data_IF_520933453064
#
_entry.id   IF_520933453064
#
_cell.length_a   1.000
_cell.length_b   1.000
_cell.length_c   1.000
_cell.angle_alpha   90.00
_cell.angle_beta   90.00
_cell.angle_gamma   90.00
#
_symmetry.space_group_name_H-M   'P 1'
#
loop_
_entity.id
_entity.type
_entity.pdbx_description
1 polymer ?
#
# COMPACT_ATOMS: atom_id res chain seq x y z
N UNK A 1 10.42 -57.93 -22.57
CA UNK A 1 10.01 -57.92 -21.49
C UNK A 1 10.10 -56.40 -20.59
N UNK A 2 11.68 -56.32 -20.10
CA UNK A 2 12.11 -55.49 -19.64
C UNK A 2 12.13 -53.83 -20.10
N UNK A 3 12.39 -53.88 -21.99
CA UNK A 3 11.92 -52.69 -22.68
C UNK A 3 10.82 -52.51 -22.66
N UNK A 4 9.47 -53.20 -22.74
CA UNK A 4 7.98 -52.23 -22.60
C UNK A 4 7.75 -52.18 -20.67
N UNK A 5 8.77 -52.56 -19.68
CA UNK A 5 8.34 -51.60 -18.77
C UNK A 5 9.00 -50.35 -18.54
N UNK A 6 9.63 -50.45 -19.00
CA UNK A 6 10.67 -49.13 -19.02
C UNK A 6 10.00 -47.80 -19.63
N UNK A 7 9.30 -48.20 -20.81
CA UNK A 7 8.48 -47.16 -21.76
C UNK A 7 7.27 -47.59 -21.02
N UNK A 8 6.90 -48.05 -20.51
CA UNK A 8 5.42 -47.89 -19.74
C UNK A 8 5.62 -47.07 -18.71
N UNK A 9 6.51 -46.75 -17.96
CA UNK A 9 7.36 -46.46 -16.62
C UNK A 9 7.36 -44.95 -16.99
N UNK A 10 8.24 -44.46 -18.14
CA UNK A 10 8.60 -43.65 -18.48
C UNK A 10 7.18 -42.61 -19.02
N UNK A 11 5.97 -43.82 -20.03
CA UNK A 11 4.95 -43.11 -20.27
C UNK A 11 4.08 -42.57 -19.39
N UNK A 12 3.81 -43.07 -17.91
CA UNK A 12 3.15 -43.08 -16.19
C UNK A 12 3.67 -41.59 -16.08
N UNK A 13 5.33 -41.70 -16.01
CA UNK A 13 6.00 -40.55 -15.51
C UNK A 13 5.59 -39.42 -16.47
N UNK A 14 5.60 -39.01 -17.31
CA UNK A 14 5.08 -37.90 -18.09
C UNK A 14 3.56 -37.93 -18.28
N UNK A 15 2.79 -38.92 -18.18
CA UNK A 15 1.34 -38.61 -17.63
C UNK A 15 1.29 -38.05 -16.67
N UNK A 16 1.83 -38.74 -15.65
CA UNK A 16 1.85 -37.94 -14.24
C UNK A 16 1.85 -36.07 -14.19
N UNK A 17 3.11 -36.07 -15.47
CA UNK A 17 4.17 -34.85 -15.17
C UNK A 17 3.20 -33.92 -15.63
N UNK A 18 1.87 -34.08 -16.61
CA UNK A 18 1.01 -33.55 -17.41
C UNK A 18 -0.11 -33.00 -17.03
N UNK A 19 -0.37 -33.93 -15.94
CA UNK A 19 -2.01 -33.92 -15.50
C UNK A 19 -1.76 -33.51 -13.95
N UNK A 20 -0.65 -32.75 -13.23
CA UNK A 20 -1.04 -31.87 -12.24
C UNK A 20 -1.19 -30.39 -12.61
N UNK A 21 -2.80 -30.36 -12.63
CA UNK A 21 -3.55 -29.51 -13.23
C UNK A 21 -3.02 -28.55 -12.68
N UNK A 22 -2.57 -27.08 -13.05
CA UNK A 22 -1.57 -25.99 -12.25
C UNK A 22 -2.45 -25.15 -11.49
N UNK A 23 -2.82 -25.50 -9.83
CA UNK A 23 -3.09 -25.04 -8.98
C UNK A 23 -2.88 -24.28 -8.67
N UNK A 24 -1.46 -23.21 -8.74
CA UNK A 24 -0.91 -21.84 -8.00
C UNK A 24 -1.35 -21.09 -9.16
N UNK A 25 -2.03 -19.39 -8.69
CA UNK A 25 -1.65 -18.43 -9.96
C UNK A 25 -0.76 -17.31 -9.01
N UNK A 26 -0.01 -16.34 -9.94
CA UNK A 26 0.93 -15.54 -9.96
C UNK A 26 0.68 -14.75 -8.28
N UNK A 27 0.72 -14.39 -7.44
CA UNK A 27 0.10 -12.89 -6.62
C UNK A 27 1.33 -12.10 -6.64
N UNK A 28 0.21 -10.72 -6.90
CA UNK A 28 0.79 -9.52 -7.12
C UNK A 28 0.23 -8.46 -5.43
N UNK A 29 1.27 -8.35 -4.78
CA UNK A 29 0.58 -7.67 -3.27
C UNK A 29 0.53 -6.35 -3.54
N UNK A 30 -0.19 -5.48 -3.00
CA UNK A 30 -0.42 -4.04 -3.06
C UNK A 30 -0.39 -3.80 -1.53
N UNK A 31 0.76 -3.29 -1.06
CA UNK A 31 0.74 -2.57 0.42
C UNK A 31 -0.57 -1.80 0.89
N UNK A 32 -0.72 -1.24 1.78
CA UNK A 32 -1.26 -0.19 2.48
C UNK A 32 -0.73 1.14 2.78
N UNK A 33 -0.97 1.94 3.58
CA UNK A 33 -0.50 3.06 4.22
C UNK A 33 0.50 3.16 5.17
N UNK A 34 2.07 3.35 4.65
CA UNK A 34 2.90 3.38 5.28
C UNK A 34 3.93 2.01 5.06
N UNK A 35 3.04 1.31 4.43
CA UNK A 35 3.29 -0.46 4.38
C UNK A 35 4.43 -0.86 3.30
N UNK A 36 5.15 0.67 2.82
CA UNK A 36 6.84 -0.16 1.82
C UNK A 36 7.80 0.88 2.64
N UNK A 37 8.95 0.61 2.55
CA UNK A 37 9.56 1.34 2.71
C UNK A 37 10.19 2.44 1.85
N UNK A 38 10.27 3.88 2.42
CA UNK A 38 10.57 4.72 1.70
C UNK A 38 11.84 5.57 1.79
N UNK A 39 12.76 5.51 1.27
CA UNK A 39 13.95 6.11 0.91
C UNK A 39 13.88 8.30 0.72
N UNK A 40 14.99 8.85 1.75
CA UNK A 40 15.06 10.46 1.21
C UNK A 40 16.19 10.13 -0.07
N UNK A 41 16.12 10.61 -1.13
CA UNK A 41 17.05 11.67 -1.85
C UNK A 41 17.76 12.62 -1.55
N UNK A 42 18.30 13.21 -0.99
CA UNK A 42 18.88 14.72 -0.59
C UNK A 42 18.42 15.39 -1.91
N UNK A 43 17.90 16.74 -1.75
CA UNK A 43 18.50 17.75 -2.80
C UNK A 43 19.36 19.03 -2.63
N UNK A 44 20.31 18.18 -1.39
CA UNK A 44 21.16 18.96 -1.53
C UNK A 44 22.15 17.65 -1.13
N UNK A 45 23.84 18.09 -0.95
CA UNK A 45 24.43 17.21 -0.73
C UNK A 45 24.92 15.93 0.30
N UNK A 46 24.52 14.85 -0.08
CA UNK A 46 24.37 13.62 0.70
C UNK A 46 24.17 12.20 0.02
N UNK A 47 24.24 11.14 0.67
CA UNK A 47 23.38 10.10 0.04
C UNK A 47 22.25 9.70 0.41
N UNK A 48 21.75 8.86 -0.33
CA UNK A 48 20.10 8.28 0.07
C UNK A 48 20.38 7.44 1.56
N UNK A 49 19.19 7.73 1.74
CA UNK A 49 19.07 7.15 3.47
C UNK A 49 17.68 6.73 3.38
N UNK A 50 17.40 5.74 4.50
CA UNK A 50 15.81 5.30 5.15
C UNK A 50 15.14 6.05 5.54
N UNK A 51 14.29 6.74 4.88
CA UNK A 51 12.90 7.54 5.68
C UNK A 51 12.24 6.93 6.09
N UNK A 52 11.83 6.16 5.75
CA UNK A 52 9.72 5.08 6.17
C UNK A 52 10.45 3.31 5.89
N UNK A 53 10.46 3.40 7.22
CA UNK A 53 10.47 3.22 8.67
C UNK A 53 11.50 3.09 9.39
N UNK A 54 12.39 4.16 9.99
CA UNK A 54 13.36 4.22 10.59
C UNK A 54 12.59 4.65 12.34
N UNK A 55 13.05 3.88 12.92
CA UNK A 55 12.44 4.10 14.91
C UNK A 55 13.29 5.37 15.34
N UNK A 56 14.44 6.04 14.74
CA UNK A 56 14.80 6.85 15.07
C UNK A 56 13.87 8.14 14.85
N UNK A 57 13.25 8.48 14.30
CA UNK A 57 11.69 9.43 13.65
C UNK A 57 10.96 9.50 14.66
N UNK A 58 10.26 8.21 15.04
CA UNK A 58 9.61 8.55 16.85
C UNK A 58 10.23 9.01 17.46
N UNK A 59 11.41 9.46 18.05
CA UNK A 59 12.13 9.92 18.82
C UNK A 59 12.50 11.53 18.30
N UNK A 60 12.28 11.70 16.89
CA UNK A 60 12.77 13.15 16.46
C UNK A 60 11.60 13.45 15.41
N UNK A 61 10.19 13.39 15.58
CA UNK A 61 8.99 13.76 14.74
C UNK A 61 9.18 15.01 13.78
N UNK A 62 9.74 15.87 14.03
CA UNK A 62 10.07 17.25 13.80
C UNK A 62 11.00 17.02 12.39
N UNK A 63 11.77 16.26 12.62
CA UNK A 63 12.84 16.12 11.37
C UNK A 63 12.40 15.06 10.94
N UNK A 64 11.58 14.38 10.83
CA UNK A 64 10.69 13.34 9.92
C UNK A 64 9.83 14.13 8.74
N UNK A 65 8.81 15.31 9.74
CA UNK A 65 8.44 16.10 8.64
C UNK A 65 8.98 16.70 7.85
N UNK A 66 10.20 17.15 8.18
CA UNK A 66 10.65 18.00 7.33
C UNK A 66 11.22 17.09 5.83
N UNK A 67 11.45 16.06 6.03
CA UNK A 67 11.92 15.19 4.69
C UNK A 67 10.64 14.67 3.87
N UNK A 68 9.35 14.18 4.90
CA UNK A 68 8.62 13.11 4.55
C UNK A 68 7.30 14.06 3.87
N UNK A 69 6.98 15.00 4.40
CA UNK A 69 5.82 16.01 4.11
C UNK A 69 5.67 16.00 2.79
N UNK A 70 4.48 16.31 1.89
CA UNK A 70 4.17 16.62 0.90
C UNK A 70 3.42 18.35 0.96
N UNK A 71 3.74 19.05 0.50
CA UNK A 71 3.69 20.20 0.27
C UNK A 71 1.92 20.21 -0.55
N UNK A 72 0.99 21.02 -0.47
CA UNK A 72 -0.09 21.55 -1.11
C UNK A 72 -0.23 23.17 -1.43
N UNK A 73 0.01 23.34 -2.46
CA UNK A 73 -0.69 24.58 -2.97
C UNK A 73 -1.88 24.62 -3.51
N UNK A 74 -2.78 25.45 -2.61
CA UNK A 74 -4.02 25.64 -2.02
C UNK A 74 -4.76 26.27 -3.36
N UNK A 75 -3.88 27.19 -4.24
CA UNK A 75 -4.06 28.09 -5.63
C UNK A 75 -4.28 27.13 -6.74
N UNK A 76 -2.94 26.02 -6.93
CA UNK A 76 -2.96 25.66 -7.92
C UNK A 76 -3.68 24.21 -7.93
N UNK A 77 -3.72 23.74 -6.44
CA UNK A 77 -4.04 21.98 -6.56
C UNK A 77 -3.11 21.14 -6.36
N UNK A 78 -2.07 21.86 -6.54
CA UNK A 78 -0.53 21.31 -6.67
C UNK A 78 -0.07 20.40 -5.32
N UNK A 79 0.43 19.11 -5.62
CA UNK A 79 1.22 18.74 -4.60
C UNK A 79 2.65 18.21 -4.64
N UNK A 80 3.57 18.62 -4.08
CA UNK A 80 4.99 18.43 -4.25
C UNK A 80 5.77 18.02 -3.32
N UNK A 81 6.64 17.24 -3.42
CA UNK A 81 7.87 17.05 -2.45
C UNK A 81 8.32 18.01 -1.04
N UNK A 82 9.24 17.72 -0.33
CA UNK A 82 9.94 18.66 0.80
C UNK A 82 11.33 19.19 -0.50
N UNK A 83 11.34 20.12 0.35
CA UNK A 83 12.45 21.32 -0.33
C UNK A 83 13.68 20.46 -0.22
N UNK A 84 14.13 19.64 1.18
CA UNK A 84 14.95 19.06 1.48
C UNK A 84 15.15 17.65 0.77
N UNK A 85 14.00 16.93 -0.23
CA UNK A 85 14.17 15.49 0.25
C UNK A 85 12.68 15.09 -1.32
N UNK A 86 13.90 14.17 -2.65
CA UNK A 86 13.14 13.80 -3.57
C UNK A 86 12.52 12.30 -2.60
N UNK A 87 11.79 12.01 -2.53
CA UNK A 87 11.36 10.81 -1.92
C UNK A 87 11.16 9.43 -2.73
N UNK A 88 11.89 7.94 -2.72
CA UNK A 88 11.61 7.34 -3.54
C UNK A 88 11.26 6.09 -2.63
N UNK A 89 10.26 5.01 -3.26
CA UNK A 89 9.99 3.51 -3.05
C UNK A 89 10.16 2.67 -3.89
N UNK A 90 11.44 1.96 -3.33
CA UNK A 90 12.39 1.29 -4.20
C UNK A 90 11.58 -0.36 -4.38
N UNK A 91 12.04 -1.53 -5.37
CA UNK A 91 11.10 -2.38 -4.79
C UNK A 91 10.33 -2.87 -5.71
N UNK A 92 10.28 -2.01 -6.75
CA UNK A 92 8.79 -2.09 -7.95
C UNK A 92 9.07 -3.53 -8.57
N UNK A 93 7.62 -4.57 -8.62
CA UNK A 93 8.09 -5.69 -8.79
C UNK A 93 8.89 -7.23 -7.53
N UNK A 94 9.40 -6.64 -7.13
CA UNK A 94 10.14 -7.21 -5.63
C UNK A 94 9.59 -7.15 -4.51
N UNK A 95 9.30 -7.94 -3.65
CA UNK A 95 8.54 -8.20 -2.16
C UNK A 95 9.58 -7.50 -0.82
N UNK A 96 10.71 -7.35 -1.36
CA UNK A 96 12.00 -7.09 0.28
C UNK A 96 11.56 -5.80 0.81
N UNK A 97 11.05 -4.71 -0.16
CA UNK A 97 10.99 -3.32 0.40
C UNK A 97 9.32 -3.69 1.09
N UNK A 98 8.20 -4.16 1.21
CA UNK A 98 7.57 -4.65 1.62
C UNK A 98 7.29 -5.86 2.72
N UNK A 99 8.52 -6.86 2.58
CA UNK A 99 8.81 -7.91 4.03
C UNK A 99 8.46 -7.22 5.19
N UNK A 100 9.80 -6.48 5.28
CA UNK A 100 10.04 -5.69 6.80
C UNK A 100 10.30 -4.44 6.27
N UNK A 101 10.05 -3.22 7.05
CA UNK A 101 9.94 -1.71 6.75
C UNK A 101 11.25 -0.82 7.52
N UNK A 102 11.88 -1.69 7.86
CA UNK A 102 13.26 -1.08 8.09
C UNK A 102 14.63 -1.89 7.35
N UNK A 103 15.19 -1.19 7.06
CA UNK A 103 16.81 -1.92 6.23
C UNK A 103 17.44 -2.52 7.66
N UNK A 104 17.79 -2.22 8.76
CA UNK A 104 17.77 -2.97 9.69
C UNK A 104 16.98 -3.86 10.44
N UNK A 105 15.98 -4.82 9.52
CA UNK A 105 15.43 -5.65 10.00
C UNK A 105 14.42 -6.12 11.72
N UNK A 106 14.14 -6.22 12.06
CA UNK A 106 13.53 -6.02 13.31
C UNK A 106 12.52 -6.44 13.61
N UNK A 107 11.52 -7.11 14.36
CA UNK A 107 10.50 -7.76 14.96
C UNK A 107 9.11 -6.36 14.60
N UNK A 108 9.49 -5.05 15.46
CA UNK A 108 8.56 -4.14 15.28
C UNK A 108 8.21 -3.26 13.92
N UNK A 109 9.06 -3.72 12.79
CA UNK A 109 8.55 -3.41 11.38
C UNK A 109 8.51 -4.52 10.34
N UNK A 110 8.24 -5.51 10.79
CA UNK A 110 7.34 -7.01 9.73
C UNK A 110 5.91 -6.24 9.61
N UNK A 111 6.62 -6.38 8.40
CA UNK A 111 4.83 -6.26 7.49
C UNK A 111 4.20 -7.35 6.63
N UNK A 112 4.69 -7.42 5.80
CA UNK A 112 4.14 -8.63 4.78
C UNK A 112 4.99 -9.48 4.71
N UNK A 113 6.06 -10.48 6.07
CA UNK A 113 7.41 -10.91 6.01
C UNK A 113 7.01 -12.36 5.97
N UNK A 114 5.76 -12.41 7.11
CA UNK A 114 5.39 -13.69 7.34
C UNK A 114 4.59 -13.92 6.40
N UNK A 115 3.69 -13.83 6.09
CA UNK A 115 2.48 -14.06 4.77
C UNK A 115 3.71 -14.48 3.52
N UNK A 116 4.60 -13.67 3.29
CA UNK A 116 5.38 -13.97 1.80
C UNK A 116 6.77 -14.97 1.85
N UNK A 117 6.93 -15.37 3.51
CA UNK A 117 7.98 -16.39 3.92
C UNK A 117 6.79 -17.20 3.72
N UNK A 118 5.94 -17.98 4.14
CA UNK A 118 4.72 -18.89 4.26
C UNK A 118 4.39 -19.00 2.81
N UNK A 119 4.35 -18.27 1.69
CA UNK A 119 4.25 -18.42 0.39
C UNK A 119 5.47 -18.83 -0.56
N UNK A 120 6.66 -18.42 0.25
CA UNK A 120 7.92 -18.86 -0.79
C UNK A 120 7.92 -20.50 -0.23
N UNK A 121 7.54 -20.71 0.32
CA UNK A 121 7.39 -22.77 0.79
C UNK A 121 7.26 -23.26 -0.34
N UNK A 122 5.79 -22.70 -1.22
CA UNK A 122 5.87 -23.15 -1.89
C UNK A 122 6.57 -22.83 -3.39
N UNK A 123 7.67 -24.07 -4.75
CA UNK A 123 8.92 -23.54 -5.16
C UNK A 123 7.97 -23.04 -6.15
N UNK A 124 7.09 -22.64 -6.38
CA UNK A 124 6.06 -21.54 -7.69
C UNK A 124 6.52 -20.13 -7.17
N UNK A 125 6.07 -19.80 -5.62
CA UNK A 125 6.29 -18.59 -5.44
C UNK A 125 7.21 -18.05 -5.26
N UNK A 126 8.20 -17.80 -6.36
CA UNK A 126 9.68 -16.90 -6.56
C UNK A 126 9.26 -14.77 -6.54
N UNK A 127 10.09 -14.32 -5.55
CA UNK A 127 9.74 -13.19 -5.78
C UNK A 127 10.55 -12.68 -7.02
N UNK A 128 9.71 -11.55 -7.59
CA UNK A 128 10.37 -10.65 -9.10
C UNK A 128 10.02 -11.34 -9.94
N UNK A 129 9.21 -12.82 -9.83
CA UNK A 129 8.98 -13.30 -10.62
C UNK A 129 7.23 -13.55 -10.75
N UNK A 130 7.00 -14.95 -9.92
CA UNK A 130 5.46 -14.85 -9.73
C UNK A 130 5.23 -14.48 -7.78
N UNK A 131 5.64 -13.91 -7.55
CA UNK A 131 5.17 -13.23 -6.15
C UNK A 131 5.75 -11.77 -6.19
N UNK A 132 5.10 -11.01 -6.25
CA UNK A 132 5.66 -9.62 -6.54
C UNK A 132 5.22 -8.37 -5.60
N UNK A 133 5.82 -7.50 -5.16
CA UNK A 133 5.55 -6.61 -4.35
C UNK A 133 5.36 -5.21 -5.25
N UNK A 134 4.45 -3.94 -4.89
CA UNK A 134 4.53 -2.86 -5.53
C UNK A 134 4.19 -1.80 -4.55
N UNK A 135 5.39 -1.77 -4.35
CA UNK A 135 5.73 -0.64 -2.69
C UNK A 135 5.74 0.59 -4.11
N UNK A 136 4.59 2.05 -3.28
CA UNK A 136 4.40 2.83 -4.01
C UNK A 136 4.40 3.80 -3.21
N UNK A 137 4.13 5.55 -3.71
CA UNK A 137 4.07 6.71 -2.85
C UNK A 137 2.64 6.98 -1.99
N UNK A 138 2.50 5.86 -0.63
CA UNK A 138 1.60 5.68 0.06
C UNK A 138 1.24 7.09 0.92
N UNK A 139 2.16 8.20 0.59
CA UNK A 139 1.63 9.27 0.70
C UNK A 139 0.00 10.28 0.13
N UNK A 140 0.21 10.20 -1.04
CA UNK A 140 -0.82 10.10 -1.63
C UNK A 140 -1.75 9.32 -1.83
N UNK A 141 -3.11 10.46 -2.26
CA UNK A 141 -4.00 9.92 -2.50
C UNK A 141 -4.67 8.58 -3.96
N UNK A 142 -5.00 7.82 -4.79
CA UNK A 142 -4.65 7.51 -6.09
C UNK A 142 -4.86 8.31 -7.15
N UNK A 143 -5.79 9.17 -7.49
CA UNK A 143 -5.50 10.37 -8.26
C UNK A 143 -4.66 10.61 -8.42
N UNK A 144 -3.74 11.24 -7.44
CA UNK A 144 -2.27 11.73 -7.61
C UNK A 144 -1.03 10.80 -7.55
N UNK A 145 -1.47 9.38 -8.26
CA UNK A 145 -0.24 8.64 -8.55
C UNK A 145 -0.85 8.02 -9.46
N UNK A 146 -0.73 8.62 -10.84
CA UNK A 146 -0.92 8.43 -12.03
C UNK A 146 0.25 6.96 -12.60
N UNK A 147 1.38 7.48 -12.24
CA UNK A 147 2.47 6.06 -12.75
C UNK A 147 1.60 5.09 -12.23
N UNK A 148 0.88 4.88 -10.83
CA UNK A 148 0.62 3.35 -10.31
C UNK A 148 -0.51 2.76 -11.17
N UNK A 149 -1.11 3.40 -11.59
CA UNK A 149 -2.08 2.39 -12.79
C UNK A 149 -1.18 1.88 -13.83
N UNK A 150 -0.37 2.58 -14.54
CA UNK A 150 0.57 2.29 -15.68
C UNK A 150 0.90 1.42 -15.21
N UNK A 151 2.27 1.08 -14.00
CA UNK A 151 3.04 0.74 -14.13
C UNK A 151 2.32 -0.61 -13.13
N UNK A 152 1.14 -0.82 -13.16
CA UNK A 152 0.58 -2.16 -12.70
C UNK A 152 0.15 -2.85 -13.43
N UNK A 153 -0.16 -2.06 -14.41
CA UNK A 153 -0.59 -2.89 -15.73
C UNK A 153 0.19 -3.70 -16.65
N UNK A 154 1.36 -3.28 -16.46
CA UNK A 154 2.66 -3.65 -16.82
C UNK A 154 3.10 -4.66 -16.11
N UNK A 155 3.13 -4.35 -15.27
CA UNK A 155 3.54 -5.89 -13.98
C UNK A 155 2.38 -6.90 -13.36
N UNK A 156 1.61 -6.71 -14.22
CA UNK A 156 0.53 -8.15 -14.23
C UNK A 156 0.40 -8.22 -15.70
N UNK A 157 0.77 -7.37 -16.62
CA UNK A 157 1.01 -8.26 -18.11
C UNK A 157 2.13 -9.11 -17.96
N UNK A 158 3.07 -8.70 -17.65
CA UNK A 158 4.24 -9.27 -17.06
C UNK A 158 4.59 -10.42 -17.04
N UNK A 159 3.92 -10.53 -15.52
CA UNK A 159 3.41 -11.72 -14.43
C UNK A 159 2.88 -12.58 -14.68
N UNK A 160 1.58 -12.56 -15.90
CA UNK A 160 0.63 -13.40 -16.54
C UNK A 160 1.94 -14.26 -17.65
N UNK A 161 2.75 -13.61 -17.95
CA UNK A 161 3.97 -14.25 -19.59
C UNK A 161 4.39 -14.88 -18.75
N UNK A 162 5.20 -14.11 -17.58
CA UNK A 162 6.48 -15.13 -16.96
C UNK A 162 5.83 -16.18 -16.25
N UNK A 163 4.32 -16.21 -15.62
CA UNK A 163 3.97 -17.71 -14.92
C UNK A 163 2.97 -18.52 -15.69
N UNK A 164 3.65 -18.43 -17.29
CA UNK A 164 2.72 -19.30 -17.99
C UNK A 164 1.31 -19.44 -18.79
N UNK A 165 1.44 -17.86 -18.60
CA UNK A 165 0.03 -17.42 -19.10
C UNK A 165 -0.77 -17.61 -18.17
N UNK A 166 -0.71 -17.75 -16.92
CA UNK A 166 -1.58 -17.72 -15.48
C UNK A 166 -1.96 -16.58 -15.23
N UNK A 167 -3.66 -16.33 -14.78
CA UNK A 167 -3.88 -14.98 -14.21
C UNK A 167 -3.34 -14.75 -13.23
N UNK A 168 -3.75 -13.66 -12.67
CA UNK A 168 -3.12 -13.01 -11.34
C UNK A 168 -3.55 -12.45 -10.22
N UNK A 169 -3.80 -13.33 -9.17
CA UNK A 169 -4.49 -12.70 -8.01
C UNK A 169 -3.93 -11.52 -7.75
N UNK A 170 -4.63 -10.43 -7.64
CA UNK A 170 -4.29 -8.87 -6.94
C UNK A 170 -4.43 -8.98 -5.49
N UNK A 171 -3.64 -9.05 -4.48
CA UNK A 171 -3.98 -8.92 -3.33
C UNK A 171 -3.61 -7.73 -2.56
N UNK A 172 -5.18 -6.80 -2.46
CA UNK A 172 -4.82 -5.29 -1.55
C UNK A 172 -5.02 -5.46 -0.04
N UNK A 173 -4.13 -5.30 0.54
CA UNK A 173 -4.28 -4.32 2.50
C UNK A 173 -4.26 -3.48 2.57
N UNK A 174 -4.95 -3.10 3.18
CA UNK A 174 -5.40 -1.44 3.84
C UNK A 174 -5.94 -0.55 2.35
N UNK A 175 -5.11 0.78 2.14
CA UNK A 175 -5.15 1.53 1.24
C UNK A 175 -5.06 1.09 0.04
N UNK A 176 -3.89 -0.22 -0.11
CA UNK A 176 -3.83 -1.01 -1.05
C UNK A 176 -5.19 -1.56 -1.66
N UNK A 177 -6.22 -2.21 -0.72
CA UNK A 177 -6.83 -2.69 -1.54
C UNK A 177 -7.71 -1.22 -2.26
N UNK A 178 -7.90 -0.31 -1.98
CA UNK A 178 -8.69 0.83 -2.86
C UNK A 178 -8.00 1.44 -3.44
N UNK A 179 -6.54 1.56 -3.83
CA UNK A 179 -6.07 1.42 -5.07
C UNK A 179 -6.16 0.16 -6.12
N UNK A 180 -5.99 -1.09 -5.37
CA UNK A 180 -6.54 -2.03 -6.41
C UNK A 180 -7.90 -1.84 -6.90
N UNK A 181 -9.00 -0.89 -6.14
CA UNK A 181 -9.95 -1.20 -6.46
C UNK A 181 -10.16 -0.16 -7.78
N UNK A 182 -9.43 1.27 -7.24
CA UNK A 182 -9.43 2.12 -8.20
C UNK A 182 -8.64 1.90 -9.37
N UNK A 183 -7.64 0.96 -9.68
CA UNK A 183 -7.15 0.48 -10.77
C UNK A 183 -8.11 -0.60 -11.93
N UNK A 184 -8.64 -1.71 -10.78
CA UNK A 184 -9.67 -2.52 -11.35
C UNK A 184 -10.52 -1.78 -12.52
N UNK A 185 -11.27 -0.57 -11.32
CA UNK A 185 -12.43 -0.06 -12.21
C UNK A 185 -12.24 0.81 -13.61
N UNK A 186 -10.97 1.36 -13.96
CA UNK A 186 -10.21 1.70 -14.62
C UNK A 186 -9.90 0.82 -15.86
N UNK A 187 -9.86 -0.75 -15.72
CA UNK A 187 -9.53 -1.59 -16.70
C UNK A 187 -10.82 -1.96 -17.77
N UNK A 188 -10.94 -2.17 -18.86
CA UNK A 188 -11.40 -3.13 -19.75
C UNK A 188 -11.83 -4.31 -18.73
N UNK A 189 -13.42 -4.96 -19.12
CA UNK A 189 -13.50 -5.84 -18.49
C UNK A 189 -12.77 -6.96 -19.70
N UNK A 190 -12.67 -7.33 -20.28
CA UNK A 190 -11.95 -8.30 -21.19
C UNK A 190 -10.31 -8.36 -20.81
N UNK A 191 -9.91 -6.89 -20.39
CA UNK A 191 -8.29 -7.40 -19.88
C UNK A 191 -8.45 -7.69 -18.75
N UNK A 192 -9.64 -7.58 -17.85
CA UNK A 192 -9.61 -7.92 -15.95
C UNK A 192 -10.12 -9.64 -16.48
N UNK A 193 -11.18 -10.21 -17.42
CA UNK A 193 -11.28 -11.39 -17.34
C UNK A 193 -9.59 -11.95 -18.01
N UNK A 194 -8.88 -11.45 -19.14
CA UNK A 194 -7.80 -12.14 -19.35
C UNK A 194 -6.41 -12.30 -18.26
N UNK A 195 -6.29 -11.32 -17.17
CA UNK A 195 -5.35 -10.88 -16.59
C UNK A 195 -5.34 -11.24 -15.01
N UNK A 196 -6.85 -11.19 -14.49
CA UNK A 196 -6.98 -11.25 -13.00
C UNK A 196 -7.80 -12.37 -12.49
N UNK A 197 -7.14 -13.17 -12.19
CA UNK A 197 -8.20 -14.84 -11.60
C UNK A 197 -8.39 -14.51 -10.08
N UNK A 198 -8.39 -13.40 -9.36
CA UNK A 198 -9.52 -12.91 -8.45
C UNK A 198 -8.16 -11.42 -7.50
N UNK A 199 -9.15 -10.96 -7.16
CA UNK A 199 -9.07 -9.47 -5.96
C UNK A 199 -9.50 -10.15 -4.90
N UNK A 200 -8.43 -10.31 -4.24
CA UNK A 200 -8.32 -10.34 -2.35
C UNK A 200 -8.20 -8.98 -1.51
N UNK A 201 -9.06 -8.73 -0.98
CA UNK A 201 -9.41 -7.15 -0.27
C UNK A 201 -9.00 -7.28 1.27
N UNK A 202 -7.97 -7.07 1.56
CA UNK A 202 -8.21 -7.98 3.07
C UNK A 202 -7.88 -5.83 3.82
N UNK A 203 -9.00 -6.18 4.71
CA UNK A 203 -9.27 -4.82 5.76
C UNK A 203 -9.09 -3.66 4.33
N UNK A 204 -9.74 -3.88 3.75
CA UNK A 204 -10.07 -2.45 2.49
C UNK A 204 -10.86 -1.51 3.41
N UNK A 205 -10.63 -0.11 3.62
CA UNK A 205 -11.39 1.04 3.73
C UNK A 205 -11.85 1.71 2.63
N UNK A 206 -13.21 0.89 2.07
CA UNK A 206 -13.85 1.12 0.99
C UNK A 206 -14.77 3.06 0.90
N UNK A 207 -15.49 3.05 2.77
CA UNK A 207 -16.11 4.15 3.26
C UNK A 207 -15.28 4.78 3.81
N UNK A 208 -13.83 4.84 4.05
CA UNK A 208 -13.25 5.32 4.75
C UNK A 208 -12.93 5.02 6.36
N UNK A 209 -12.35 5.53 6.84
CA UNK A 209 -12.00 4.93 8.36
C UNK A 209 -12.25 6.35 9.68
N UNK A 210 -12.76 5.66 10.68
CA UNK A 210 -13.18 6.83 11.57
C UNK A 210 -11.92 7.24 12.36
N UNK A 211 -10.49 6.20 12.05
CA UNK A 211 -9.14 6.41 12.51
C UNK A 211 -8.60 7.54 12.03
N UNK A 212 -8.67 7.69 10.44
CA UNK A 212 -8.24 8.91 9.65
C UNK A 212 -9.16 10.16 10.37
N UNK A 213 -9.75 10.41 10.75
CA UNK A 213 -10.80 11.43 10.88
C UNK A 213 -10.24 11.39 12.34
N UNK A 214 -9.59 11.08 13.30
CA UNK A 214 -9.17 10.91 14.48
C UNK A 214 -7.28 11.62 14.51
N UNK A 215 -7.22 11.13 13.37
CA UNK A 215 -5.47 11.42 12.89
C UNK A 215 -5.75 13.10 12.69
N UNK A 216 -6.60 13.43 12.23
CA UNK A 216 -7.02 14.70 11.45
C UNK A 216 -7.27 15.81 13.05
N UNK A 217 -7.65 15.07 13.61
CA UNK A 217 -7.68 16.33 15.22
C UNK A 217 -6.61 16.23 16.15
N UNK A 218 -6.48 14.54 16.40
CA UNK A 218 -4.86 14.81 17.80
C UNK A 218 -3.79 14.12 17.20
N UNK A 219 -3.81 13.72 16.25
CA UNK A 219 -2.57 12.83 15.57
C UNK A 219 -2.68 10.72 16.09
N UNK A 220 -1.76 10.66 15.93
CA UNK A 220 -2.01 9.34 16.04
C UNK A 220 -0.33 9.06 16.55
N UNK A 221 0.36 8.43 17.63
CA UNK A 221 1.17 8.00 17.87
C UNK A 221 1.97 6.86 17.47
N UNK A 222 1.22 5.82 16.87
CA UNK A 222 1.03 4.45 16.25
C UNK A 222 1.49 3.37 17.48
N UNK A 223 0.62 3.88 18.46
CA UNK A 223 0.73 3.00 19.74
C UNK A 223 2.64 3.17 20.44
N UNK A 224 3.11 4.28 20.49
CA UNK A 224 4.31 3.95 20.36
C UNK A 224 4.24 4.77 21.77
N UNK A 225 4.57 4.57 23.48
CA UNK A 225 4.21 5.69 24.13
C UNK A 225 5.29 6.60 24.81
N UNK A 226 6.62 6.80 23.88
CA UNK A 226 7.79 7.71 23.79
C UNK A 226 6.90 9.01 23.85
N UNK A 227 5.97 9.33 22.34
CA UNK A 227 5.76 10.74 22.55
C UNK A 227 4.50 10.73 22.11
N UNK A 228 3.99 12.47 22.01
CA UNK A 228 2.48 12.42 22.05
C UNK A 228 1.70 12.06 20.89
N UNK A 229 0.51 12.16 20.13
CA UNK A 229 0.16 11.60 18.99
C UNK A 229 -0.08 13.08 18.29
N UNK A 230 0.06 14.14 18.79
CA UNK A 230 0.36 15.65 19.06
C UNK A 230 1.34 16.27 17.76
N UNK A 231 2.72 15.11 18.01
CA UNK A 231 3.95 15.07 17.83
C UNK A 231 3.91 14.36 16.25
N UNK A 232 3.23 13.46 15.97
CA UNK A 232 2.90 13.07 14.30
C UNK A 232 2.05 13.73 14.01
N UNK A 233 1.00 14.66 14.12
CA UNK A 233 -0.38 15.09 13.55
C UNK A 233 0.17 16.50 12.59
N UNK A 234 1.19 16.67 12.62
CA UNK A 234 1.70 17.39 11.32
C UNK A 234 2.12 16.66 10.31
N UNK A 235 2.67 15.61 10.24
CA UNK A 235 3.17 14.76 9.58
C UNK A 235 1.89 13.84 8.67
N UNK A 236 0.95 13.51 9.88
CA UNK A 236 -0.13 12.87 9.17
C UNK A 236 -0.62 14.10 8.40
N UNK A 237 -1.35 15.11 8.74
CA UNK A 237 -1.91 16.35 7.91
C UNK A 237 -1.14 16.34 6.95
N UNK A 238 0.02 16.17 6.74
CA UNK A 238 0.34 16.52 5.44
C UNK A 238 0.77 15.24 4.01
N UNK A 239 0.23 14.19 4.92
CA UNK A 239 -0.27 13.24 3.79
C UNK A 239 -1.23 13.22 3.16
N UNK A 240 -1.86 13.37 2.09
CA UNK A 240 -2.96 13.41 1.07
C UNK A 240 -3.46 11.91 1.75
N UNK A 241 -3.26 10.92 1.92
CA UNK A 241 -3.59 9.61 2.05
C UNK A 241 -4.93 9.66 3.00
N UNK A 242 -4.38 10.57 4.03
CA UNK A 242 -4.93 10.38 5.59
C UNK A 242 -6.06 11.03 5.20
N UNK A 243 -6.38 12.24 4.68
CA UNK A 243 -7.37 13.10 4.14
C UNK A 243 -8.48 12.23 2.72
N UNK A 244 -7.89 11.50 1.90
CA UNK A 244 -8.43 10.42 1.25
C UNK A 244 -9.36 9.39 1.91
N UNK A 245 -8.59 8.92 3.15
CA UNK A 245 -9.54 7.79 3.96
C UNK A 245 -10.00 8.19 5.14
N UNK A 246 -10.34 9.61 5.05
CA UNK A 246 -11.55 10.06 5.99
C UNK A 246 -12.95 9.41 5.72
N UNK A 247 -14.10 9.19 6.32
CA UNK A 247 -15.20 8.46 6.05
C UNK A 247 -16.11 9.21 4.94
N UNK A 248 -16.42 8.44 4.07
CA UNK A 248 -17.36 8.64 2.61
C UNK A 248 -18.63 9.08 3.47
N UNK A 249 -19.36 10.44 2.62
CA UNK A 249 -20.51 10.67 3.14
C UNK A 249 -21.59 10.07 2.36
N UNK A 250 -21.66 9.72 1.52
CA UNK A 250 -21.99 8.31 0.22
C UNK A 250 -22.35 7.07 1.09
N UNK A 251 -21.56 6.83 2.50
CA UNK A 251 -21.10 5.33 2.93
C UNK A 251 -22.00 5.54 4.23
N UNK A 252 -21.42 6.87 5.02
CA UNK A 252 -21.48 7.31 5.97
C UNK A 252 -22.51 8.17 6.05
N UNK A 253 -23.78 7.74 7.37
CA UNK A 253 -25.50 8.88 7.50
C UNK A 253 -25.15 9.87 8.11
N UNK A 254 -25.82 11.06 7.76
CA UNK A 254 -25.30 12.04 8.27
C UNK A 254 -25.94 12.16 10.08
N UNK A 255 -26.89 11.00 10.23
CA UNK A 255 -27.11 11.02 11.74
C UNK A 255 -26.19 10.46 12.59
N UNK A 256 -24.68 9.77 12.15
CA UNK A 256 -23.89 8.91 12.82
C UNK A 256 -22.92 10.19 12.72
N UNK A 257 -22.75 10.61 14.31
CA UNK A 257 -21.79 11.16 14.91
C UNK A 257 -20.37 10.32 15.07
N UNK A 258 -19.50 10.86 14.24
CA UNK A 258 -18.32 10.14 14.45
C UNK A 258 -16.86 10.67 15.52
N UNK A 259 -16.77 11.94 15.39
CA UNK A 259 -16.26 12.67 16.64
C UNK A 259 -17.27 13.33 17.61
N UNK A 260 -17.39 12.84 19.00
CA UNK A 260 -17.96 13.60 20.26
C UNK A 260 -17.85 14.22 20.69
N UNK A 261 -18.06 15.31 21.23
CA UNK A 261 -17.54 16.27 22.11
C UNK A 261 -18.42 17.45 22.90
N UNK A 262 -18.06 17.37 24.40
CA UNK A 262 -19.05 18.14 24.89
C UNK A 262 -19.75 19.24 24.27
N UNK A 263 -19.95 19.87 23.87
CA UNK A 263 -20.41 20.80 22.81
C UNK A 263 -21.21 20.69 21.65
N UNK A 264 -20.17 19.49 20.79
CA UNK A 264 -20.43 19.78 19.34
C UNK A 264 -20.02 18.04 18.57
N UNK A 265 -20.96 17.49 18.41
CA UNK A 265 -20.58 16.36 17.30
C UNK A 265 -20.40 16.36 15.80
N UNK A 266 -19.44 15.62 15.36
CA UNK A 266 -19.02 16.02 13.96
C UNK A 266 -19.06 14.57 13.38
N UNK A 267 -20.22 14.21 12.25
CA UNK A 267 -20.62 12.76 11.15
C UNK A 267 -19.48 13.40 9.94
N UNK A 268 -19.64 12.50 9.26
CA UNK A 268 -18.95 12.65 8.01
C UNK A 268 -19.02 13.81 6.69
N UNK A 269 -20.71 14.62 7.30
CA UNK A 269 -20.87 15.57 6.93
C UNK A 269 -20.60 16.91 6.92
N UNK A 270 -19.89 17.05 8.40
CA UNK A 270 -19.31 18.30 8.78
C UNK A 270 -17.78 18.89 8.82
N UNK A 271 -17.51 18.49 7.33
CA UNK A 271 -16.05 18.25 7.02
C UNK A 271 -15.15 20.10 7.61
N UNK A 272 -15.85 20.68 6.33
CA UNK A 272 -15.91 22.10 7.04
C UNK A 272 -15.86 22.90 7.96
N UNK A 273 -16.75 22.75 8.91
CA UNK A 273 -17.14 22.77 10.14
C UNK A 273 -15.71 21.89 11.17
N UNK A 274 -15.85 21.15 11.11
CA UNK A 274 -14.83 20.09 11.75
C UNK A 274 -13.26 20.89 11.30
N UNK A 275 -12.90 21.10 10.01
CA UNK A 275 -11.29 21.19 9.82
C UNK A 275 -10.72 22.74 10.00
N UNK A 276 -12.30 24.05 9.94
CA UNK A 276 -12.07 25.03 11.13
C UNK A 276 -11.79 25.35 12.57
N UNK A 277 -12.93 24.06 13.22
CA UNK A 277 -12.37 24.13 14.32
C UNK A 277 -11.28 23.45 14.98
N UNK A 278 -10.52 23.12 14.46
CA UNK A 278 -9.44 22.23 14.55
C UNK A 278 -7.80 23.06 14.39
N UNK A 279 -8.50 24.25 13.48
CA UNK A 279 -7.44 24.68 13.14
C UNK A 279 -6.65 24.37 11.57
N UNK A 280 -7.42 23.63 10.80
CA UNK A 280 -6.94 23.44 9.55
C UNK A 280 -7.63 23.42 8.76
N UNK A 281 -8.10 24.28 7.86
CA UNK A 281 -8.99 24.50 7.12
C UNK A 281 -8.96 23.68 5.55
N UNK A 282 -7.75 23.74 5.40
CA UNK A 282 -6.53 23.26 3.92
C UNK A 282 -6.87 21.30 4.28
N UNK A 283 -7.78 20.72 5.11
CA UNK A 283 -7.64 19.61 5.25
C UNK A 283 -9.17 19.15 4.73
N UNK A 284 -9.88 20.28 4.59
CA UNK A 284 -11.12 19.94 3.01
C UNK A 284 -10.28 19.55 1.99
#
# INVERSE_FOLDING_TARGET
>A
MFLLFVVNLCFLIILHATEAAETQYPIILVPGDGGSQAYCNPKGNGGSFLLWVNLRYFFVPGTLYEYIRIKYDPKTGEVSDSDLCDVTFPGWGDTWSIENLDTSRHSGTVYLEHLINSLRQDPFFVSNKTLRGTPFDFRKAPNENPDFVRDLRVLIEETYSVAGSRPVVLLGHSLGAVYSLAFLNAQSDSWKRKYIKTFLSVSGPYGGSVKAFKIEASGDNFGVIVRSPLSFRQIQRSLPSTAFLIPDPRLWPPSEPIIITPKVNYSAHDYQKFFDDIGFPQGE
#
